data_IF_970007331978
#
_entry.id   IF_970007331978
#
_cell.length_a   1.000
_cell.length_b   1.000
_cell.length_c   1.000
_cell.angle_alpha   90.00
_cell.angle_beta   90.00
_cell.angle_gamma   90.00
#
_symmetry.space_group_name_H-M   'P 1'
#
loop_
_entity.id
_entity.type
_entity.pdbx_description
1 polymer ?
#
# COMPACT_ATOMS: atom_id res chain seq x y z
N UNK A 1 -2.18 10.18 -1.42
CA UNK A 1 -3.08 10.97 -1.67
C UNK A 1 -4.29 9.39 -1.57
N UNK A 2 -3.94 8.03 -2.28
CA UNK A 2 -4.91 7.12 -2.53
C UNK A 2 -4.93 6.59 -0.79
N UNK A 3 -4.53 7.12 0.35
CA UNK A 3 -5.08 6.59 1.42
C UNK A 3 -6.93 7.77 1.94
N UNK A 4 -6.76 8.79 1.63
CA UNK A 4 -7.79 8.89 1.85
C UNK A 4 -9.14 9.00 0.99
N UNK A 5 -9.06 8.12 -0.29
CA UNK A 5 -10.04 7.74 -1.42
C UNK A 5 -10.27 6.41 -0.72
N UNK A 6 -9.71 5.73 0.45
CA UNK A 6 -10.40 4.14 0.84
C UNK A 6 -10.80 4.17 2.23
N UNK A 7 -10.25 5.51 3.30
CA UNK A 7 -10.50 5.97 4.26
C UNK A 7 -11.23 7.11 4.65
N UNK A 8 -12.06 7.25 5.40
CA UNK A 8 -13.01 8.40 6.32
C UNK A 8 -11.91 8.20 7.58
N UNK A 9 -12.04 9.35 8.22
CA UNK A 9 -12.50 9.83 9.43
C UNK A 9 -12.59 8.41 10.84
N UNK A 10 -11.27 8.32 11.46
CA UNK A 10 -11.06 7.39 12.19
C UNK A 10 -10.92 5.54 11.69
N UNK A 11 -10.70 5.50 10.42
CA UNK A 11 -10.37 4.23 9.87
C UNK A 11 -9.29 4.10 9.82
N UNK A 12 -8.39 2.81 10.13
CA UNK A 12 -7.20 2.98 9.56
C UNK A 12 -6.88 2.46 8.46
N UNK A 13 -5.66 2.21 7.99
CA UNK A 13 -4.72 1.93 7.16
C UNK A 13 -3.40 0.96 7.71
N UNK A 14 -3.59 -0.30 7.45
CA UNK A 14 -2.21 -1.23 8.05
C UNK A 14 -1.20 -0.66 6.70
N UNK A 15 -0.22 -0.99 7.58
CA UNK A 15 1.24 -0.27 6.10
C UNK A 15 2.24 -1.08 6.75
N UNK A 16 3.29 -0.71 5.80
CA UNK A 16 4.69 -0.66 6.84
C UNK A 16 5.64 -0.27 7.99
N UNK A 17 6.02 -0.23 8.67
CA UNK A 17 6.99 0.65 9.26
C UNK A 17 8.01 1.19 8.66
N UNK A 18 8.51 0.67 7.27
CA UNK A 18 9.48 1.61 6.34
C UNK A 18 9.00 1.88 5.28
N UNK A 19 7.38 2.48 4.96
CA UNK A 19 6.48 2.03 3.71
C UNK A 19 6.90 4.25 3.75
N UNK A 20 6.88 4.64 2.32
CA UNK A 20 6.93 6.11 2.23
C UNK A 20 5.82 6.54 2.88
N UNK A 21 4.57 5.94 2.62
CA UNK A 21 3.19 6.36 2.87
C UNK A 21 3.04 6.69 4.17
N UNK A 22 4.07 6.43 5.36
CA UNK A 22 3.61 6.11 6.47
C UNK A 22 4.87 7.43 6.95
N UNK A 23 6.35 6.57 6.48
CA UNK A 23 7.12 7.22 7.54
C UNK A 23 8.08 8.90 6.70
N UNK A 24 7.56 8.92 5.25
CA UNK A 24 8.24 10.00 4.97
C UNK A 24 7.42 11.26 4.31
N UNK A 25 6.16 11.04 4.50
CA UNK A 25 4.85 12.24 4.02
C UNK A 25 4.64 12.68 5.28
N UNK A 26 5.30 13.03 6.20
CA UNK A 26 5.27 13.95 7.35
C UNK A 26 4.28 13.45 8.24
N UNK A 27 3.39 12.13 8.08
CA UNK A 27 2.51 12.07 8.61
C UNK A 27 0.98 12.31 7.98
N UNK A 28 1.04 12.94 7.06
CA UNK A 28 -0.17 13.19 6.43
C UNK A 28 -1.35 12.20 6.38
N UNK A 29 -1.82 11.48 6.32
CA UNK A 29 -2.56 10.26 6.33
C UNK A 29 -3.31 10.88 7.72
N UNK A 30 -2.34 10.77 9.22
CA UNK A 30 -3.08 11.11 9.94
C UNK A 30 -3.59 12.09 10.45
N UNK A 31 -2.58 13.61 9.99
CA UNK A 31 -2.62 14.65 10.17
C UNK A 31 -3.69 15.61 9.45
N UNK A 32 -3.96 15.24 8.54
CA UNK A 32 -4.71 16.02 7.23
C UNK A 32 -6.02 15.20 7.04
N UNK A 33 -5.81 13.58 7.16
CA UNK A 33 -6.98 12.91 6.60
C UNK A 33 -7.96 12.37 7.95
N UNK A 34 -7.35 12.66 9.11
CA UNK A 34 -7.37 12.15 10.51
C UNK A 34 -8.00 10.47 10.03
N UNK A 35 -6.92 9.88 9.64
CA UNK A 35 -6.57 8.42 9.36
C UNK A 35 -5.46 7.54 10.48
N UNK A 36 -5.90 6.65 11.23
CA UNK A 36 -4.81 5.94 12.23
C UNK A 36 -3.97 5.46 11.16
N UNK A 37 -2.61 5.56 11.32
CA UNK A 37 -2.08 4.14 11.07
C UNK A 37 -2.03 3.06 11.58
N UNK A 38 -1.72 1.93 11.33
CA UNK A 38 -1.14 0.56 11.77
C UNK A 38 -0.03 0.24 11.03
N UNK A 39 1.14 0.90 11.44
CA UNK A 39 2.28 -0.13 11.33
C UNK A 39 2.79 -0.91 11.59
N UNK A 40 3.30 -2.07 11.05
CA UNK A 40 3.79 -3.27 11.16
C UNK A 40 5.00 -3.19 10.62
N UNK A 41 6.43 -4.15 11.22
CA UNK A 41 7.53 -4.10 10.56
C UNK A 41 7.49 -4.94 9.70
N UNK A 42 8.42 -4.62 8.64
CA UNK A 42 8.48 -5.32 7.33
C UNK A 42 9.49 -6.83 7.32
N UNK A 43 9.59 -7.31 6.93
CA UNK A 43 10.69 -8.41 6.90
C UNK A 43 11.66 -8.08 5.88
N UNK A 44 12.75 -9.26 6.12
CA UNK A 44 13.92 -9.08 5.76
C UNK A 44 13.77 -8.58 3.97
N UNK A 45 12.82 -9.21 3.01
CA UNK A 45 12.38 -9.01 1.92
C UNK A 45 11.65 -7.41 1.68
N UNK A 46 11.16 -6.86 2.64
CA UNK A 46 10.25 -5.91 2.50
C UNK A 46 8.56 -6.44 2.63
N UNK A 47 8.37 -7.62 2.35
CA UNK A 47 7.12 -7.88 2.77
C UNK A 47 6.68 -7.55 4.15
N UNK A 48 4.90 -7.68 4.26
CA UNK A 48 4.77 -7.53 5.86
C UNK A 48 4.24 -9.15 6.04
N UNK A 49 4.66 -9.86 7.08
CA UNK A 49 4.20 -11.02 6.99
C UNK A 49 2.49 -11.25 7.68
N UNK A 50 2.05 -12.39 7.01
CA UNK A 50 1.00 -12.70 6.62
C UNK A 50 0.26 -12.42 8.01
N UNK A 51 0.68 -12.88 8.78
CA UNK A 51 0.04 -13.66 10.41
C UNK A 51 -0.11 -11.94 10.88
N UNK A 52 0.97 -11.09 10.86
CA UNK A 52 1.08 -9.77 11.50
C UNK A 52 -0.35 -8.77 10.77
N UNK A 53 -0.66 -9.06 9.84
CA UNK A 53 -1.98 -8.20 8.82
C UNK A 53 -3.00 -8.89 9.38
N UNK A 54 -2.35 -10.00 9.53
CA UNK A 54 -4.00 -10.61 10.26
C UNK A 54 -4.30 -9.92 11.66
N UNK A 55 -3.16 -10.27 12.48
CA UNK A 55 -3.46 -9.65 13.65
C UNK A 55 -3.38 -8.61 13.60
N UNK A 56 -2.93 -7.67 12.83
CA UNK A 56 -3.27 -5.78 13.41
C UNK A 56 -4.58 -5.64 12.80
N UNK A 57 -5.73 -6.10 12.37
CA UNK A 57 -6.91 -6.00 12.10
C UNK A 57 -7.88 -5.92 12.86
N UNK A 58 -8.55 -4.87 13.16
CA UNK A 58 -9.05 -4.88 15.03
C UNK A 58 -10.74 -5.31 14.77
N UNK A 59 -10.87 -5.77 15.65
CA UNK A 59 -12.31 -6.12 15.37
C UNK A 59 -13.37 -4.76 15.23
N UNK A 60 -14.51 -5.06 14.43
CA UNK A 60 -15.93 -4.23 15.03
C UNK A 60 -16.41 -3.56 16.19
N UNK A 61 -15.52 -2.85 17.01
CA UNK A 61 -15.98 -2.25 18.76
C UNK A 61 -15.54 -1.11 17.93
N UNK A 62 -16.60 -0.34 19.16
CA UNK A 62 -16.06 0.96 19.38
C UNK A 62 -14.41 1.56 20.32
N UNK A 63 -14.49 1.01 20.59
CA UNK A 63 -12.76 1.15 21.46
C UNK A 63 -11.72 1.26 20.34
N UNK A 64 -11.87 0.43 18.79
CA UNK A 64 -11.10 0.42 17.87
C UNK A 64 -10.94 1.71 17.23
N UNK A 65 -10.17 1.95 16.03
CA UNK A 65 -10.46 2.40 14.67
C UNK A 65 -10.76 1.32 14.01
N UNK A 66 -10.98 1.81 12.55
CA UNK A 66 -11.66 0.40 11.51
C UNK A 66 -10.63 0.15 10.35
N UNK A 67 -10.10 -1.14 10.53
CA UNK A 67 -9.26 -1.38 9.77
C UNK A 67 -9.96 -1.73 8.71
N UNK A 68 -9.62 -0.80 7.02
CA UNK A 68 -10.09 -0.29 5.99
C UNK A 68 -9.52 -0.76 4.85
N UNK A 69 -7.99 -0.43 5.32
CA UNK A 69 -7.11 -0.40 3.70
C UNK A 69 -5.92 -0.78 4.23
N UNK A 70 -5.54 -2.45 3.65
CA UNK A 70 -3.94 -2.52 3.29
C UNK A 70 -3.12 -1.61 2.39
N UNK A 71 -2.29 -1.23 2.69
CA UNK A 71 -1.08 -0.36 2.26
C UNK A 71 0.41 -1.11 1.59
N UNK A 72 0.41 -1.97 0.59
CA UNK A 72 1.25 -2.00 0.34
C UNK A 72 2.47 -1.06 -0.86
N UNK A 73 4.00 -0.98 -0.36
CA UNK A 73 5.02 -0.48 -1.38
C UNK A 73 5.89 -1.27 -2.33
N UNK A 74 5.88 -0.84 -3.76
CA UNK A 74 6.97 -2.07 -4.88
C UNK A 74 7.44 -1.20 -5.82
N UNK A 75 8.59 -0.66 -5.75
CA UNK A 75 9.56 -1.28 -4.68
C UNK A 75 9.74 -1.02 -3.59
N UNK A 76 10.12 -1.70 -2.23
CA UNK A 76 10.54 -0.76 -1.08
C UNK A 76 11.71 -1.14 -0.95
N UNK A 77 12.84 0.19 -0.20
CA UNK A 77 13.55 0.03 -0.42
C UNK A 77 15.21 -0.61 -1.57
N UNK A 78 13.87 -0.38 -2.53
CA UNK A 78 14.94 -1.17 -3.62
C UNK A 78 14.07 -2.83 -3.91
N UNK A 79 14.08 -3.17 -3.40
CA UNK A 79 13.37 -4.84 -3.22
C UNK A 79 12.31 -4.85 -3.59
N UNK A 80 12.07 -5.80 -4.77
CA UNK A 80 10.90 -6.22 -5.39
C UNK A 80 9.98 -7.09 -4.15
N UNK A 81 8.77 -6.90 -4.58
CA UNK A 81 8.04 -7.75 -3.55
C UNK A 81 7.40 -9.19 -3.83
N UNK A 82 7.91 -10.37 -3.75
CA UNK A 82 7.31 -11.67 -4.42
C UNK A 82 6.03 -11.36 -4.75
N UNK A 83 6.01 -12.19 -6.27
CA UNK A 83 4.02 -12.15 -6.90
C UNK A 83 3.52 -12.69 -6.24
N UNK A 84 3.77 -14.01 -5.54
CA UNK A 84 2.95 -14.89 -4.67
C UNK A 84 2.70 -14.21 -3.70
N UNK A 85 3.29 -13.34 -2.82
CA UNK A 85 3.47 -12.85 -1.45
C UNK A 85 2.01 -11.93 -2.02
N UNK A 86 2.33 -11.26 -2.87
CA UNK A 86 1.70 -9.90 -3.19
C UNK A 86 -0.13 -10.31 -3.45
N UNK A 87 -0.25 -11.64 -3.87
CA UNK A 87 -1.35 -12.24 -4.51
C UNK A 87 -1.85 -12.51 -2.83
N UNK A 88 -1.31 -13.23 -2.11
CA UNK A 88 -1.94 -13.96 -1.10
C UNK A 88 -1.98 -12.69 0.09
N UNK A 89 -1.32 -11.73 0.19
CA UNK A 89 -1.79 -10.70 1.07
C UNK A 89 -3.26 -9.77 0.65
N UNK A 90 -3.25 -9.46 -0.36
CA UNK A 90 -4.37 -8.63 -1.21
C UNK A 90 -5.19 -9.59 -0.98
N UNK A 91 -5.55 -10.94 -1.37
CA UNK A 91 -6.41 -11.79 -0.92
C UNK A 91 -6.77 -12.08 0.37
N UNK A 92 -5.85 -12.11 1.31
CA UNK A 92 -6.40 -11.90 3.02
C UNK A 92 -6.93 -10.71 3.11
N UNK A 93 -6.87 -9.60 2.53
CA UNK A 93 -7.65 -8.34 2.40
C UNK A 93 -8.42 -8.28 2.15
N UNK A 94 -9.12 -8.44 1.36
CA UNK A 94 -10.25 -8.92 0.48
C UNK A 94 -11.13 -10.20 1.09
N UNK A 95 -10.57 -10.83 2.25
CA UNK A 95 -11.54 -12.13 2.93
C UNK A 95 -11.91 -11.58 3.58
N UNK A 96 -11.20 -10.64 4.78
CA UNK A 96 -11.61 -9.64 5.68
C UNK A 96 -12.17 -8.25 5.45
N UNK A 97 -12.04 -8.03 4.28
CA UNK A 97 -13.23 -6.61 3.98
C UNK A 97 -12.45 -5.78 4.10
N UNK A 98 -11.11 -5.43 3.47
CA UNK A 98 -10.02 -4.36 3.49
C UNK A 98 -9.73 -4.02 1.73
N UNK A 99 -10.20 -2.95 1.17
CA UNK A 99 -9.44 -2.65 -0.12
C UNK A 99 -7.82 -2.43 0.29
N UNK A 100 -7.27 -2.31 -0.72
CA UNK A 100 -5.66 -2.73 -1.08
C UNK A 100 -5.41 -1.57 -1.73
N UNK A 101 -4.30 -0.79 -1.46
CA UNK A 101 -3.71 -0.08 -2.36
C UNK A 101 -2.07 -0.39 -2.70
N UNK A 102 -1.21 0.00 -3.82
CA UNK A 102 -0.38 0.18 -4.11
C UNK A 102 0.27 1.09 -3.79
N UNK A 103 1.74 1.60 -3.25
CA UNK A 103 2.60 2.71 -3.98
C UNK A 103 3.61 2.21 -4.68
N UNK A 104 2.96 2.12 -5.72
CA UNK A 104 4.05 2.04 -6.76
C UNK A 104 5.46 2.95 -7.80
N UNK A 105 5.32 4.05 -6.82
CA UNK A 105 6.78 4.80 -6.99
C UNK A 105 7.57 4.67 -7.67
N UNK A 106 7.75 3.44 -7.48
CA UNK A 106 8.85 2.30 -8.56
C UNK A 106 8.91 1.39 -9.10
N UNK A 107 7.49 1.40 -9.28
CA UNK A 107 6.87 0.34 -10.03
C UNK A 107 7.29 -0.06 -11.21
N UNK A 108 7.66 0.74 -12.26
CA UNK A 108 8.75 0.78 -13.09
C UNK A 108 10.00 -0.70 -13.03
N UNK A 109 10.95 -0.04 -12.29
CA UNK A 109 11.77 -0.65 -11.63
C UNK A 109 11.45 -2.33 -11.44
N UNK A 110 10.07 -2.53 -10.67
CA UNK A 110 9.73 -4.29 -10.28
C UNK A 110 9.32 -4.35 -11.98
N UNK A 111 8.63 -3.97 -13.03
CA UNK A 111 8.35 -4.37 -13.98
C UNK A 111 9.44 -4.97 -14.44
N UNK A 112 10.46 -3.86 -15.14
CA UNK A 112 12.07 -4.41 -15.36
C UNK A 112 12.33 -5.35 -14.92
N UNK A 113 12.38 -5.22 -13.38
CA UNK A 113 13.15 -6.38 -12.84
C UNK A 113 12.52 -7.81 -13.00
N UNK A 114 11.70 -7.93 -13.38
CA UNK A 114 10.79 -9.25 -13.13
C UNK A 114 10.44 -9.19 -14.64
N UNK A 115 10.62 -8.45 -15.61
CA UNK A 115 10.08 -8.64 -17.22
C UNK A 115 8.52 -9.28 -16.94
N UNK A 116 7.41 -8.31 -16.40
CA UNK A 116 6.43 -8.70 -15.58
C UNK A 116 5.39 -6.89 -16.06
N UNK A 117 4.41 -6.93 -17.18
CA UNK A 117 3.94 -5.86 -17.62
C UNK A 117 3.36 -5.21 -16.11
N UNK A 118 3.12 -3.93 -16.59
CA UNK A 118 2.81 -2.92 -15.25
C UNK A 118 1.29 -3.19 -14.88
N UNK A 119 -0.07 -4.00 -15.77
CA UNK A 119 -0.66 -4.25 -15.91
C UNK A 119 -1.10 -5.50 -14.84
N UNK A 120 -0.02 -6.52 -15.00
CA UNK A 120 0.14 -7.89 -14.33
C UNK A 120 0.26 -7.52 -12.89
N UNK A 121 1.03 -6.10 -12.26
CA UNK A 121 1.64 -6.12 -11.32
C UNK A 121 0.91 -4.97 -10.68
N UNK A 122 -0.28 -4.51 -11.37
CA UNK A 122 -1.44 -4.10 -10.53
C UNK A 122 -2.82 -4.21 -10.39
N UNK A 123 -3.09 -5.51 -11.37
CA UNK A 123 -3.74 -6.50 -10.75
C UNK A 123 -4.22 -6.86 -9.79
N UNK A 124 -3.84 -7.36 -8.68
CA UNK A 124 -4.57 -7.60 -7.42
C UNK A 124 -4.69 -6.35 -6.65
N UNK A 125 -4.30 -5.59 -7.00
CA UNK A 125 -5.03 -3.99 -5.94
C UNK A 125 -5.60 -2.78 -6.77
N UNK A 126 -6.50 -2.74 -5.29
CA UNK A 126 -8.40 -1.59 -5.61
C UNK A 126 -7.75 -0.20 -6.52
N UNK A 127 -6.19 0.14 -5.98
CA UNK A 127 -5.93 1.03 -6.31
C UNK A 127 -4.28 1.70 -6.49
N UNK A 128 -3.70 1.94 -7.14
CA UNK A 128 -2.24 2.05 -7.93
C UNK A 128 -1.91 4.17 -7.24
N UNK A 129 -0.60 4.07 -6.41
CA UNK A 129 0.14 5.30 -7.03
C UNK A 129 1.50 4.95 -7.86
N UNK A 130 1.59 5.91 -8.85
CA UNK A 130 2.74 6.11 -9.73
C UNK A 130 3.52 7.43 -9.57
N UNK A 131 4.44 7.11 -9.50
CA UNK A 131 5.55 8.52 -9.70
C UNK A 131 6.37 8.51 -11.16
N UNK A 132 5.76 9.45 -11.59
CA UNK A 132 6.55 9.66 -13.14
C UNK A 132 7.80 10.51 -12.94
N UNK A 133 8.05 11.35 -12.16
CA UNK A 133 9.16 11.76 -11.78
C UNK A 133 10.30 11.66 -11.62
N UNK A 134 10.28 9.81 -10.88
CA UNK A 134 11.38 9.15 -10.33
C UNK A 134 11.63 8.65 -11.59
N UNK A 135 10.76 8.04 -12.19
CA UNK A 135 11.05 6.81 -13.52
C UNK A 135 11.71 7.17 -14.56
N UNK A 136 11.74 8.11 -15.03
CA UNK A 136 11.93 9.94 -15.76
C UNK A 136 12.34 11.00 -15.11
N UNK A 137 13.58 11.28 -15.84
CA UNK A 137 14.13 12.47 -14.79
C UNK A 137 13.25 13.83 -15.86
N UNK A 138 12.24 13.99 -15.22
CA UNK A 138 11.44 14.88 -15.25
C UNK A 138 11.03 15.82 -14.10
N UNK A 139 10.51 17.08 -13.70
CA UNK A 139 10.49 17.66 -12.25
C UNK A 139 8.79 17.98 -12.16
N UNK A 140 8.55 16.41 -10.88
CA UNK A 140 7.21 17.01 -10.03
C UNK A 140 5.90 17.00 -11.15
N UNK A 141 5.53 15.80 -11.15
CA UNK A 141 3.82 15.18 -11.39
C UNK A 141 4.19 13.76 -10.92
N UNK A 142 2.72 14.14 -10.04
CA UNK A 142 2.27 12.49 -9.54
C UNK A 142 0.57 12.64 -9.86
N UNK A 143 0.48 11.78 -10.83
CA UNK A 143 -1.05 11.43 -11.11
C UNK A 143 -1.74 10.17 -10.74
N UNK A 144 -2.79 10.23 -10.55
CA UNK A 144 -3.64 9.44 -10.01
C UNK A 144 -4.50 8.51 -11.49
N UNK A 145 -4.43 7.17 -11.30
CA UNK A 145 -4.66 6.69 -12.31
C UNK A 145 -5.70 5.61 -11.32
N UNK A 146 -7.09 5.52 -11.18
CA UNK A 146 -7.66 4.29 -10.71
C UNK A 146 -8.56 3.77 -12.39
N UNK A 147 -7.89 2.50 -11.74
CA UNK A 147 -8.47 1.71 -12.91
C UNK A 147 -9.42 0.83 -12.19
N UNK A 148 -11.10 1.41 -13.22
CA UNK A 148 -12.27 0.87 -12.58
C UNK A 148 -12.12 -0.66 -13.65
N UNK A 149 -12.63 -1.56 -12.95
CA UNK A 149 -13.47 -2.60 -13.68
C UNK A 149 -14.70 -2.72 -13.28
#
# INVERSE_FOLDING_TARGET
>A
MGLMAHCERGDEYIVGQSAHTYRYEGGGAAVLGSIQPQPIENAADGSLPLEKISAAIKADDFHFARSKLLALENTIGGKVLPADYVLKATELARERGLATHLDGARLFNAAVATDTSLKQLCLPFDSVSLCFSKAWAHPSARHWWALKH
#
